data_IF_410979536820
#
_entry.id   IF_410979536820
#
_cell.length_a   1.000
_cell.length_b   1.000
_cell.length_c   1.000
_cell.angle_alpha   90.00
_cell.angle_beta   90.00
_cell.angle_gamma   90.00
#
_symmetry.space_group_name_H-M   'P 1'
#
loop_
_entity.id
_entity.type
_entity.pdbx_description
1 polymer ?
#
# COMPACT_ATOMS: atom_id res chain seq x y z
N UNK A 1 -13.35 12.29 53.62
CA UNK A 1 -13.09 11.09 54.48
C UNK A 1 -12.06 10.54 53.66
N UNK A 2 -11.40 9.83 54.47
CA UNK A 2 -10.08 10.08 54.94
C UNK A 2 -8.97 8.58 53.74
N UNK A 3 -8.01 9.14 54.16
CA UNK A 3 -6.96 8.41 53.92
C UNK A 3 -6.85 6.94 52.66
N UNK A 4 -5.44 6.54 52.45
CA UNK A 4 -4.24 6.89 52.43
C UNK A 4 -3.58 6.17 51.81
N UNK A 5 -2.29 6.21 51.11
CA UNK A 5 -1.22 5.60 51.09
C UNK A 5 -0.97 4.51 51.36
N UNK A 6 -0.29 3.11 50.69
CA UNK A 6 0.45 1.87 50.95
C UNK A 6 1.03 1.32 49.46
N UNK A 7 2.51 1.61 49.49
CA UNK A 7 2.94 0.88 48.44
C UNK A 7 3.00 -0.61 49.20
N UNK A 8 3.41 -1.69 48.19
CA UNK A 8 3.62 -2.54 48.27
C UNK A 8 4.30 -3.64 47.19
N UNK A 9 5.82 -3.41 47.27
CA UNK A 9 7.32 -4.23 46.78
C UNK A 9 7.02 -5.43 46.92
N UNK A 10 6.70 -6.34 46.14
CA UNK A 10 7.10 -8.17 46.44
C UNK A 10 7.66 -8.95 45.23
N UNK A 11 8.73 -8.90 45.05
CA UNK A 11 9.57 -9.65 44.20
C UNK A 11 9.98 -10.88 44.53
N UNK A 12 9.32 -11.87 44.05
CA UNK A 12 9.20 -13.60 44.54
C UNK A 12 9.77 -14.11 43.47
N UNK A 13 11.05 -14.11 43.19
CA UNK A 13 11.75 -15.16 42.13
C UNK A 13 11.66 -16.72 43.07
N UNK A 14 10.73 -17.43 42.33
CA UNK A 14 11.04 -19.19 42.36
C UNK A 14 11.27 -19.78 41.72
N UNK A 15 12.46 -20.12 41.57
CA UNK A 15 12.92 -21.49 40.56
C UNK A 15 12.52 -22.79 41.62
N UNK A 16 11.85 -23.74 40.19
CA UNK A 16 11.64 -25.26 41.05
C UNK A 16 10.75 -25.74 39.60
N UNK A 17 11.67 -26.69 39.34
CA UNK A 17 11.44 -27.17 37.86
C UNK A 17 10.12 -29.20 38.41
N UNK A 18 10.00 -29.65 37.35
CA UNK A 18 9.73 -29.62 36.20
C UNK A 18 8.09 -30.78 36.47
N UNK A 19 7.10 -30.31 35.49
CA UNK A 19 6.05 -30.89 35.59
C UNK A 19 5.44 -30.99 33.69
N UNK A 20 6.08 -31.60 33.34
CA UNK A 20 5.59 -31.80 32.19
C UNK A 20 3.88 -31.97 31.59
N UNK A 21 3.41 -31.19 31.61
CA UNK A 21 1.96 -31.03 31.42
C UNK A 21 2.45 -29.91 29.62
N UNK A 22 2.54 -30.64 28.73
CA UNK A 22 2.30 -29.93 27.66
C UNK A 22 0.91 -29.93 27.25
N UNK A 23 0.12 -28.60 27.94
CA UNK A 23 -0.41 -27.60 27.93
C UNK A 23 0.11 -27.25 26.26
N UNK A 24 -0.92 -28.08 25.14
CA UNK A 24 -0.61 -27.98 23.56
C UNK A 24 -0.58 -26.50 23.28
N UNK A 25 0.30 -25.74 23.25
CA UNK A 25 0.45 -24.26 22.83
C UNK A 25 -0.65 -24.37 21.48
N UNK A 26 -1.88 -23.34 21.79
CA UNK A 26 -2.80 -23.36 21.01
C UNK A 26 -2.17 -23.09 19.49
N UNK A 27 -2.58 -24.38 18.73
CA UNK A 27 -2.40 -24.69 17.59
C UNK A 27 -2.19 -23.11 17.22
N UNK A 28 -1.37 -22.33 16.04
CA UNK A 28 -1.46 -20.94 15.87
C UNK A 28 -2.55 -20.86 14.57
N UNK A 29 -3.60 -20.29 14.99
CA UNK A 29 -4.91 -20.22 14.46
C UNK A 29 -4.40 -19.93 13.09
N UNK A 30 -4.78 -20.81 12.10
CA UNK A 30 -4.35 -20.57 11.14
C UNK A 30 -5.24 -19.56 10.23
N UNK A 31 -4.54 -18.28 9.85
CA UNK A 31 -4.92 -16.84 9.32
C UNK A 31 -6.08 -17.69 7.90
N UNK A 32 -7.08 -17.61 8.16
CA UNK A 32 -8.06 -17.54 7.28
C UNK A 32 -7.72 -16.69 6.27
N UNK A 33 -7.65 -17.43 4.57
CA UNK A 33 -7.34 -16.82 3.75
C UNK A 33 -8.58 -15.83 3.65
N UNK A 34 -8.27 -15.14 2.96
CA UNK A 34 -9.65 -13.28 2.43
C UNK A 34 -10.46 -14.01 1.77
N UNK A 35 -12.26 -14.18 2.53
CA UNK A 35 -13.32 -14.64 1.78
C UNK A 35 -13.54 -13.60 0.28
N UNK A 36 -14.33 -14.14 -0.34
CA UNK A 36 -14.67 -13.27 -1.24
C UNK A 36 -15.67 -11.59 -0.86
N UNK A 37 -15.95 -11.86 0.04
CA UNK A 37 -16.67 -10.29 0.93
C UNK A 37 -15.74 -9.91 1.07
N UNK A 38 -14.57 -10.17 1.72
CA UNK A 38 -13.20 -9.75 2.20
C UNK A 38 -12.65 -8.65 1.33
N UNK A 39 -12.50 -9.59 -0.13
CA UNK A 39 -11.66 -8.97 -0.69
C UNK A 39 -12.51 -8.00 -1.56
N UNK A 40 -14.03 -7.95 -1.70
CA UNK A 40 -14.45 -6.80 -1.89
C UNK A 40 -14.94 -5.96 -1.41
N UNK A 41 -15.09 -5.75 0.04
CA UNK A 41 -14.90 -4.61 1.23
C UNK A 41 -12.97 -4.00 0.75
N UNK A 42 -12.14 -5.36 0.47
CA UNK A 42 -11.02 -4.66 0.48
C UNK A 42 -10.44 -4.08 -0.93
N UNK A 43 -11.22 -4.17 -1.98
CA UNK A 43 -11.42 -3.53 -3.15
C UNK A 43 -12.22 -2.27 -3.41
N UNK A 44 -13.68 -2.03 -2.59
CA UNK A 44 -14.20 -0.94 -2.46
C UNK A 44 -13.06 0.24 -1.94
N UNK A 45 -12.22 -0.18 -0.62
CA UNK A 45 -11.73 0.84 0.09
C UNK A 45 -10.00 0.94 -0.84
N UNK A 46 -9.66 0.11 -1.68
CA UNK A 46 -8.80 0.55 -2.82
C UNK A 46 -9.31 1.52 -3.63
N UNK A 47 -10.89 1.00 -4.01
CA UNK A 47 -10.87 2.43 -5.14
C UNK A 47 -11.00 3.50 -4.69
N UNK A 48 -11.72 3.83 -3.36
CA UNK A 48 -11.63 5.15 -2.58
C UNK A 48 -9.87 5.66 -2.24
N UNK A 49 -9.26 4.22 -2.06
CA UNK A 49 -7.94 5.14 -1.25
C UNK A 49 -7.50 5.98 -3.27
N UNK A 50 -7.33 4.74 -4.37
CA UNK A 50 -7.13 5.69 -5.74
C UNK A 50 -7.52 6.33 -6.06
N UNK A 51 -8.88 7.03 -5.70
CA UNK A 51 -9.55 8.01 -6.11
C UNK A 51 -8.96 9.15 -5.27
N UNK A 52 -8.48 8.97 -3.76
CA UNK A 52 -7.94 10.34 -3.24
C UNK A 52 -6.87 10.17 -3.52
N UNK A 53 -5.68 9.41 -3.75
CA UNK A 53 -4.27 9.23 -4.26
C UNK A 53 -4.27 10.47 -5.65
N UNK A 54 -5.24 10.25 -5.91
CA UNK A 54 -5.46 10.98 -7.75
C UNK A 54 -5.97 12.20 -7.52
N UNK A 55 -6.79 12.66 -6.48
CA UNK A 55 -7.06 14.01 -6.02
C UNK A 55 -5.94 14.77 -5.40
N UNK A 56 -5.29 14.29 -4.61
CA UNK A 56 -3.92 14.33 -4.16
C UNK A 56 -2.57 14.74 -4.81
N UNK A 57 -2.61 14.37 -6.01
CA UNK A 57 -1.83 13.92 -7.11
C UNK A 57 -2.04 15.54 -7.64
N UNK A 58 -3.40 15.55 -8.44
CA UNK A 58 -4.15 16.72 -9.24
C UNK A 58 -3.66 18.43 -8.14
N UNK A 59 -3.84 17.92 -7.11
CA UNK A 59 -3.49 19.02 -6.03
C UNK A 59 -2.44 19.40 -5.66
N UNK A 60 -0.88 18.16 -5.84
CA UNK A 60 0.13 18.36 -5.64
C UNK A 60 0.85 19.23 -7.30
N UNK A 61 0.60 19.09 -8.50
CA UNK A 61 0.52 18.75 -9.58
C UNK A 61 0.63 20.65 -9.54
N UNK A 62 -0.68 20.86 -9.40
CA UNK A 62 -1.64 22.41 -8.89
C UNK A 62 -0.48 23.52 -8.08
N UNK A 63 -0.35 22.44 -6.63
CA UNK A 63 0.59 23.71 -5.86
C UNK A 63 1.94 23.86 -6.36
N UNK A 64 2.51 22.93 -6.98
CA UNK A 64 3.68 22.77 -7.55
C UNK A 64 3.78 24.34 -8.87
N UNK A 65 2.65 24.70 -9.20
CA UNK A 65 2.70 25.99 -10.23
C UNK A 65 3.65 25.41 -11.38
N UNK A 66 4.31 26.12 -12.24
CA UNK A 66 5.32 26.00 -13.41
C UNK A 66 6.53 24.84 -13.09
N UNK A 67 6.85 24.85 -11.94
CA UNK A 67 7.98 24.18 -11.73
C UNK A 67 7.98 22.60 -11.51
N UNK A 68 8.43 21.89 -12.61
CA UNK A 68 8.42 20.26 -12.64
C UNK A 68 9.33 19.41 -11.54
N UNK A 69 10.21 20.59 -11.10
CA UNK A 69 11.05 19.67 -10.16
C UNK A 69 10.00 19.74 -9.20
N UNK A 70 9.04 20.76 -8.70
CA UNK A 70 8.49 20.17 -7.24
C UNK A 70 7.15 19.90 -7.72
N UNK A 71 6.55 20.04 -8.63
CA UNK A 71 5.37 18.63 -9.30
C UNK A 71 6.23 17.34 -8.69
N UNK A 72 6.91 16.80 -9.58
CA UNK A 72 7.57 15.31 -9.05
C UNK A 72 7.91 15.02 -7.53
N UNK A 73 8.39 16.07 -7.10
CA UNK A 73 8.82 16.01 -5.86
C UNK A 73 7.69 15.89 -4.66
N UNK A 74 6.17 16.52 -5.11
CA UNK A 74 5.01 16.20 -4.56
C UNK A 74 4.43 15.55 -4.49
N UNK A 75 4.87 14.79 -5.86
CA UNK A 75 4.10 13.32 -6.79
C UNK A 75 4.29 12.31 -5.64
N UNK A 76 5.85 11.98 -5.78
CA UNK A 76 6.42 11.30 -5.10
C UNK A 76 6.13 11.22 -3.88
N UNK A 77 6.06 12.45 -3.07
CA UNK A 77 5.45 12.55 -1.62
C UNK A 77 4.17 11.70 -1.31
N UNK A 78 3.28 12.25 -2.53
CA UNK A 78 1.95 11.73 -2.52
C UNK A 78 1.77 10.05 -2.76
N UNK A 79 2.90 9.42 -3.58
CA UNK A 79 2.77 8.32 -4.12
C UNK A 79 3.29 7.36 -2.51
N UNK A 80 4.65 7.52 -2.13
CA UNK A 80 4.60 7.42 -1.08
C UNK A 80 3.95 7.02 0.07
N UNK A 81 2.83 7.80 0.56
CA UNK A 81 1.87 7.83 1.45
C UNK A 81 0.91 6.42 0.93
N UNK A 82 0.67 6.12 -0.20
CA UNK A 82 -0.05 5.30 -0.91
C UNK A 82 0.57 4.07 -1.03
N UNK A 83 1.47 4.22 -1.45
CA UNK A 83 2.35 2.41 -1.82
C UNK A 83 2.19 1.26 -0.86
N UNK A 84 2.12 1.44 0.91
CA UNK A 84 1.67 0.62 1.49
C UNK A 84 0.38 -0.01 1.60
N UNK A 85 -0.59 0.60 0.79
CA UNK A 85 -2.05 0.46 0.36
C UNK A 85 -2.24 -0.12 -0.66
N UNK A 86 -1.78 -0.16 -1.73
CA UNK A 86 -1.28 -0.76 -2.81
C UNK A 86 -0.55 -2.10 -2.14
N UNK A 87 0.36 -2.23 -1.89
CA UNK A 87 1.32 -3.12 -1.69
C UNK A 87 0.33 -4.46 -0.37
N UNK A 88 -0.76 -4.02 0.44
CA UNK A 88 -1.50 -4.52 0.97
C UNK A 88 -2.22 -5.16 0.60
N UNK A 89 -3.19 -4.40 -0.43
CA UNK A 89 -4.09 -5.05 -1.37
C UNK A 89 -3.81 -5.68 -2.38
N UNK A 90 -2.70 -5.79 -2.92
CA UNK A 90 -1.92 -6.86 -3.98
C UNK A 90 -1.67 -7.74 -3.14
N UNK A 91 -1.22 -8.48 -2.10
CA UNK A 91 -0.94 -9.53 -1.57
C UNK A 91 -2.32 -10.25 -0.83
N UNK A 92 -3.43 -9.38 -0.38
CA UNK A 92 -4.80 -9.81 0.06
C UNK A 92 -5.54 -10.49 -1.36
N UNK A 93 -4.96 -9.52 -2.61
CA UNK A 93 -5.73 -9.96 -3.85
C UNK A 93 -4.95 -11.12 -4.49
N UNK A 94 -3.40 -11.90 -4.15
CA UNK A 94 -2.94 -12.49 -4.33
C UNK A 94 -3.20 -13.84 -3.57
N UNK A 95 -3.37 -13.49 -2.36
CA UNK A 95 -3.68 -14.64 -1.01
C UNK A 95 -5.54 -15.30 -1.71
N UNK A 96 -6.21 -14.61 -2.42
CA UNK A 96 -7.87 -15.12 -2.62
C UNK A 96 -7.63 -16.05 -4.07
N UNK A 97 -6.80 -15.33 -5.07
CA UNK A 97 -6.31 -16.26 -6.15
C UNK A 97 -5.72 -17.59 -5.90
N UNK A 98 -4.89 -17.36 -5.13
CA UNK A 98 -4.19 -18.68 -4.83
C UNK A 98 -5.29 -19.61 -3.71
N UNK A 99 -6.00 -19.53 -2.92
CA UNK A 99 -6.90 -19.98 -2.82
C UNK A 99 -8.04 -20.45 -3.62
N UNK A 100 -8.39 -19.78 -4.72
CA UNK A 100 -9.49 -19.95 -5.68
C UNK A 100 -8.74 -21.02 -6.70
N UNK A 101 -7.34 -21.11 -6.96
CA UNK A 101 -6.63 -21.87 -7.77
C UNK A 101 -6.11 -22.92 -6.99
N UNK A 102 -6.46 -23.52 -5.85
CA UNK A 102 -6.19 -24.52 -4.55
C UNK A 102 -7.72 -25.42 -5.03
N UNK A 103 -8.58 -24.32 -5.11
CA UNK A 103 -10.19 -25.10 -5.09
C UNK A 103 -10.63 -25.59 -6.59
N UNK A 104 -9.64 -25.07 -7.34
CA UNK A 104 -9.98 -25.25 -9.21
C UNK A 104 -10.15 -26.94 -9.22
N UNK A 105 -11.16 -27.09 -9.93
CA UNK A 105 -11.50 -28.89 -9.98
C UNK A 105 -10.93 -29.21 -11.45
N UNK A 106 -10.30 -28.40 -12.22
CA UNK A 106 -9.17 -28.80 -13.30
C UNK A 106 -8.01 -27.85 -13.40
N UNK A 107 -6.64 -28.68 -13.71
CA UNK A 107 -5.98 -28.19 -13.95
C UNK A 107 -5.65 -26.89 -15.06
N UNK A 108 -6.57 -27.01 -16.01
CA UNK A 108 -6.57 -25.44 -16.70
C UNK A 108 -7.50 -24.72 -16.16
N UNK A 109 -8.56 -25.18 -15.20
CA UNK A 109 -9.16 -24.07 -14.52
C UNK A 109 -8.12 -23.11 -13.45
N UNK A 110 -7.29 -24.19 -13.08
CA UNK A 110 -6.06 -23.63 -12.00
C UNK A 110 -5.50 -22.71 -12.80
N UNK A 111 -5.04 -23.54 -14.16
CA UNK A 111 -3.74 -22.50 -15.20
C UNK A 111 -4.37 -21.10 -15.03
N UNK A 112 -5.73 -20.67 -15.23
CA UNK A 112 -6.26 -19.52 -15.76
C UNK A 112 -6.43 -18.80 -14.58
N UNK A 113 -7.11 -19.35 -13.31
CA UNK A 113 -7.13 -18.27 -12.27
C UNK A 113 -5.57 -18.27 -11.65
N UNK A 114 -4.61 -18.77 -11.48
CA UNK A 114 -3.07 -18.06 -11.43
C UNK A 114 -2.74 -17.33 -12.19
N UNK A 115 -2.90 -17.32 -13.98
CA UNK A 115 -2.04 -16.28 -14.61
C UNK A 115 -3.30 -14.89 -14.70
N UNK A 116 -4.43 -15.27 -14.43
CA UNK A 116 -5.35 -13.77 -14.09
C UNK A 116 -4.95 -13.23 -12.53
N UNK A 117 -4.76 -14.26 -11.85
CA UNK A 117 -3.95 -13.32 -10.19
C UNK A 117 -2.83 -12.92 -10.53
N UNK A 118 -1.78 -13.19 -10.82
CA UNK A 118 -0.60 -12.65 -11.11
C UNK A 118 -0.56 -11.54 -11.93
N UNK A 119 -1.76 -11.36 -13.42
CA UNK A 119 -1.58 -10.34 -14.30
C UNK A 119 -2.75 -8.90 -13.44
N UNK A 120 -3.42 -9.68 -12.64
CA UNK A 120 -4.15 -8.48 -11.60
C UNK A 120 -3.08 -7.92 -10.37
N UNK A 121 -3.08 -9.04 -9.81
CA UNK A 121 -1.73 -8.27 -9.18
C UNK A 121 -1.10 -7.21 -9.15
N UNK A 122 0.18 -7.63 -10.28
CA UNK A 122 0.97 -6.80 -11.02
C UNK A 122 0.20 -5.71 -11.80
N UNK A 123 -0.84 -5.63 -12.08
CA UNK A 123 -1.69 -4.57 -12.33
C UNK A 123 -1.72 -3.31 -10.97
N UNK A 124 -2.06 -3.85 -9.92
CA UNK A 124 -2.30 -3.25 -8.74
C UNK A 124 -0.63 -2.39 -8.33
N UNK A 125 0.01 -3.85 -8.21
CA UNK A 125 1.44 -3.27 -7.39
C UNK A 125 2.24 -1.79 -9.26
N UNK A 126 1.61 -1.70 -10.19
CA UNK A 126 2.17 -0.90 -11.33
C UNK A 126 1.14 0.17 -11.25
N UNK A 127 -0.01 0.70 -10.08
CA UNK A 127 -0.43 1.65 -10.47
C UNK A 127 0.59 3.38 -10.58
N UNK A 128 1.69 2.85 -9.24
CA UNK A 128 2.56 4.24 -8.89
C UNK A 128 3.64 4.92 -9.50
N UNK A 129 3.89 3.49 -10.83
CA UNK A 129 4.83 3.40 -11.92
C UNK A 129 4.39 4.59 -13.17
N UNK A 130 2.93 3.88 -13.21
CA UNK A 130 1.93 4.58 -14.18
C UNK A 130 2.13 6.03 -13.79
N UNK A 131 1.60 6.08 -12.67
CA UNK A 131 1.69 7.66 -11.97
C UNK A 131 2.62 8.58 -12.73
N UNK A 132 4.12 7.84 -12.50
CA UNK A 132 5.49 8.49 -12.57
C UNK A 132 5.87 8.57 -13.99
N UNK A 133 5.04 7.68 -14.52
CA UNK A 133 5.68 8.04 -16.15
C UNK A 133 4.68 8.68 -16.81
N UNK A 134 3.77 8.86 -16.59
CA UNK A 134 2.26 9.91 -16.66
C UNK A 134 2.91 11.34 -16.83
N UNK A 135 3.51 11.70 -15.50
CA UNK A 135 3.97 12.70 -14.98
C UNK A 135 5.57 13.43 -15.66
N UNK A 136 6.18 11.99 -15.96
CA UNK A 136 7.50 12.21 -16.67
C UNK A 136 7.48 12.39 -18.15
N UNK A 137 5.95 11.68 -18.93
CA UNK A 137 5.64 11.93 -20.25
C UNK A 137 5.21 13.47 -20.49
N UNK A 138 4.22 13.88 -19.46
CA UNK A 138 4.13 15.55 -19.34
C UNK A 138 5.07 16.36 -19.20
N UNK A 139 6.02 16.12 -18.50
CA UNK A 139 7.32 16.67 -18.35
C UNK A 139 8.08 17.19 -19.88
N UNK A 140 8.35 16.28 -20.58
CA UNK A 140 8.60 16.08 -22.17
C UNK A 140 7.77 16.88 -22.95
N UNK A 141 6.53 17.10 -23.33
CA UNK A 141 5.41 17.69 -24.14
C UNK A 141 5.67 19.15 -23.54
N UNK A 142 6.13 19.50 -22.56
CA UNK A 142 6.22 21.11 -22.44
C UNK A 142 7.09 21.53 -23.17
N UNK A 143 6.83 22.63 -24.01
CA UNK A 143 7.55 23.55 -24.45
C UNK A 143 8.81 24.53 -23.63
N UNK A 144 9.50 23.93 -23.52
CA UNK A 144 10.83 24.90 -23.07
C UNK A 144 10.29 26.14 -23.56
N UNK A 145 9.94 27.71 -22.91
CA UNK A 145 9.62 28.54 -23.30
C UNK A 145 10.93 29.19 -23.36
N UNK A 146 11.13 29.77 -24.86
CA UNK A 146 12.51 30.10 -25.18
C UNK A 146 12.84 31.47 -24.13
N UNK A 147 14.14 31.54 -23.36
CA UNK A 147 14.19 32.37 -22.54
C UNK A 147 14.07 33.50 -23.19
N UNK A 148 13.39 34.26 -23.30
CA UNK A 148 13.36 35.55 -23.83
C UNK A 148 15.13 36.12 -23.20
N UNK A 149 15.90 36.36 -23.74
CA UNK A 149 17.42 36.78 -24.20
C UNK A 149 16.68 38.22 -24.38
N UNK A 150 16.16 39.02 -24.02
CA UNK A 150 15.70 40.53 -24.26
C UNK A 150 17.09 41.18 -24.23
N UNK A 151 18.07 41.50 -25.22
CA UNK A 151 19.06 42.20 -25.72
C UNK A 151 18.56 43.51 -24.81
N UNK A 152 18.28 43.85 -23.44
CA UNK A 152 19.41 45.03 -23.56
C UNK A 152 20.13 45.80 -23.97
N UNK A 153 19.88 47.03 -25.04
CA UNK A 153 20.42 47.82 -25.60
C UNK A 153 19.80 49.19 -26.07
N UNK A 154 19.31 49.95 -25.44
CA UNK A 154 20.36 50.75 -24.47
C UNK A 154 20.73 51.83 -25.77
N UNK A 155 20.80 52.92 -25.52
CA UNK A 155 20.81 54.25 -26.27
C UNK A 155 19.94 54.39 -27.97
#
# INVERSE_FOLDING_TARGET
>A
MPSGLILALAAGLAIGAPALAQDAAPAPARALAPSDADINTAADAFRTQVEAMNAEVRAAVQAAGSSRRRASARVEEVLARYQPGFESFAVQLEAWFSRRAAAAATDEARASIVQTGAASVARVRGVPDQVRAGLAQQARSAPEQPRNTQPSTGY
#
